data_IF_970852295661
#
_entry.id   IF_970852295661
#
_cell.length_a   1.000
_cell.length_b   1.000
_cell.length_c   1.000
_cell.angle_alpha   90.00
_cell.angle_beta   90.00
_cell.angle_gamma   90.00
#
_symmetry.space_group_name_H-M   'P 1'
#
loop_
_entity.id
_entity.type
_entity.pdbx_description
1 polymer ?
#
# COMPACT_ATOMS: atom_id res chain seq x y z
N UNK A 1 12.71 6.09 -28.64
CA UNK A 1 12.02 7.03 -27.31
C UNK A 1 10.88 5.59 -26.45
N UNK A 2 11.60 5.30 -25.24
CA UNK A 2 11.36 4.18 -24.84
C UNK A 2 10.07 5.08 -24.19
N UNK A 3 8.76 4.07 -24.17
CA UNK A 3 7.64 4.82 -23.45
C UNK A 3 7.72 3.90 -22.00
N UNK A 4 7.89 5.05 -20.88
CA UNK A 4 8.23 4.80 -19.69
C UNK A 4 6.80 4.17 -19.12
N UNK A 5 6.31 3.29 -19.34
CA UNK A 5 4.93 2.73 -18.93
C UNK A 5 5.53 2.46 -17.18
N UNK A 6 4.92 3.64 -16.77
CA UNK A 6 4.59 3.69 -15.11
C UNK A 6 3.54 2.87 -14.40
N UNK A 7 3.59 2.03 -13.65
CA UNK A 7 1.91 1.34 -13.23
C UNK A 7 1.39 2.45 -12.68
N UNK A 8 -0.12 2.49 -13.35
CA UNK A 8 -0.96 3.00 -12.06
C UNK A 8 -0.77 3.09 -10.42
N UNK A 9 -1.34 4.02 -9.89
CA UNK A 9 -1.37 3.53 -8.32
C UNK A 9 -2.60 2.59 -8.21
N UNK A 10 -2.60 1.48 -7.39
CA UNK A 10 -3.38 0.87 -6.87
C UNK A 10 -4.74 1.52 -6.58
N UNK A 11 -5.43 0.67 -6.88
CA UNK A 11 -7.26 1.26 -6.40
C UNK A 11 -7.58 0.95 -5.05
N UNK A 12 -7.99 1.90 -4.21
CA UNK A 12 -7.91 1.76 -2.76
C UNK A 12 -6.61 1.81 -2.12
N UNK A 13 -5.83 3.25 -2.35
CA UNK A 13 -4.37 3.64 -1.61
C UNK A 13 -4.41 4.72 -1.63
N UNK A 14 -3.71 5.05 -0.93
CA UNK A 14 -2.85 6.11 -0.19
C UNK A 14 -1.82 6.30 -0.33
N UNK A 15 -1.29 7.34 -1.26
CA UNK A 15 0.84 7.42 -1.96
C UNK A 15 1.34 8.94 -1.07
N UNK A 16 2.32 9.47 -0.53
CA UNK A 16 2.88 9.93 -0.62
C UNK A 16 4.19 10.10 -1.74
N UNK A 17 4.38 10.81 -2.12
CA UNK A 17 5.56 11.19 -2.51
C UNK A 17 6.77 11.28 -2.08
N UNK A 18 8.00 10.58 -1.85
CA UNK A 18 9.46 10.95 -1.01
C UNK A 18 10.20 11.77 -1.51
N UNK A 19 9.68 12.40 -3.06
CA UNK A 19 10.43 12.62 -3.84
C UNK A 19 11.56 11.86 -4.86
N UNK A 20 13.10 12.24 -4.64
CA UNK A 20 14.35 11.63 -4.72
C UNK A 20 14.78 10.04 -3.71
N UNK A 21 14.08 9.77 -2.97
CA UNK A 21 14.64 8.93 -2.28
C UNK A 21 14.38 7.27 -2.72
N UNK A 22 15.29 6.23 -2.55
CA UNK A 22 15.53 5.21 -2.42
C UNK A 22 15.09 4.39 -1.98
N UNK A 23 13.89 4.67 -0.74
CA UNK A 23 13.59 4.10 0.09
C UNK A 23 11.82 4.28 0.00
N UNK A 24 11.00 2.98 0.18
CA UNK A 24 9.67 3.02 -0.19
C UNK A 24 8.97 2.20 1.17
N UNK A 25 8.04 2.72 2.20
CA UNK A 25 7.61 2.30 3.00
C UNK A 25 5.46 1.27 2.18
N UNK A 26 5.44 0.08 1.78
CA UNK A 26 4.45 0.01 2.09
C UNK A 26 3.26 -0.80 3.07
N UNK A 27 2.48 0.24 3.75
CA UNK A 27 1.69 0.06 4.56
C UNK A 27 0.16 -0.83 3.90
N UNK A 28 0.07 -2.44 4.86
CA UNK A 28 -1.10 -3.51 4.34
C UNK A 28 -2.15 -3.23 5.29
N UNK A 29 -3.06 -2.62 5.24
CA UNK A 29 -4.33 -2.64 5.82
C UNK A 29 -5.33 -3.52 5.73
N UNK A 30 -5.64 -4.37 6.61
CA UNK A 30 -6.79 -5.39 6.63
C UNK A 30 -8.50 -5.08 6.93
N UNK A 31 -9.04 -6.05 7.62
CA UNK A 31 -9.96 -6.09 7.86
C UNK A 31 -11.10 -4.61 8.33
N UNK A 32 -12.40 -4.30 8.07
CA UNK A 32 -12.78 -3.22 8.33
C UNK A 32 -12.65 -1.88 8.16
N UNK A 33 -11.58 -1.46 7.62
CA UNK A 33 -10.76 0.04 7.86
C UNK A 33 -10.27 0.42 6.49
N UNK A 34 -9.94 1.42 6.38
CA UNK A 34 -9.57 2.27 5.00
C UNK A 34 -8.01 2.21 5.23
N UNK A 35 -7.02 2.78 4.09
CA UNK A 35 -5.63 2.97 3.75
C UNK A 35 -5.45 3.71 4.43
N UNK A 36 -6.04 4.51 5.20
CA UNK A 36 -5.68 6.22 5.76
C UNK A 36 -6.85 5.78 7.50
N UNK A 37 -6.73 4.59 7.86
CA UNK A 37 -7.28 4.57 9.33
C UNK A 37 -6.54 4.84 10.34
N UNK A 38 -6.56 4.74 11.41
CA UNK A 38 -6.28 4.76 12.63
C UNK A 38 -4.56 5.10 12.73
N UNK A 39 -3.91 3.88 13.24
CA UNK A 39 -2.48 3.93 13.31
C UNK A 39 -1.96 4.30 12.13
N UNK A 40 -2.56 3.92 10.97
CA UNK A 40 -1.27 3.67 9.63
C UNK A 40 -1.24 5.27 8.76
N UNK A 41 -1.99 6.61 9.40
CA UNK A 41 -2.25 7.72 8.55
C UNK A 41 -1.11 8.36 9.10
N UNK A 42 -1.25 8.33 10.88
CA UNK A 42 0.12 9.24 11.51
C UNK A 42 1.54 8.17 11.13
N UNK A 43 1.72 7.12 11.13
CA UNK A 43 2.86 5.92 10.76
C UNK A 43 3.40 6.48 9.48
N UNK A 44 2.09 6.56 8.48
CA UNK A 44 2.62 6.89 6.99
C UNK A 44 2.63 8.23 7.02
N UNK A 45 2.33 9.25 7.48
CA UNK A 45 2.59 10.75 7.73
C UNK A 45 4.02 11.08 8.28
N UNK A 46 4.27 10.56 9.44
CA UNK A 46 5.49 10.01 9.75
C UNK A 46 6.59 9.90 9.40
N UNK A 47 6.59 8.35 8.70
CA UNK A 47 7.69 7.67 7.80
C UNK A 47 7.85 8.47 6.91
N UNK A 48 6.91 9.64 6.10
CA UNK A 48 6.99 10.49 4.90
C UNK A 48 7.65 11.80 5.39
N UNK A 49 7.33 12.26 7.00
CA UNK A 49 8.22 13.64 7.00
C UNK A 49 9.51 13.63 7.65
N UNK A 50 9.95 12.31 8.12
CA UNK A 50 11.06 11.97 8.71
C UNK A 50 12.02 11.51 8.53
N UNK A 51 11.77 10.30 7.60
CA UNK A 51 12.40 9.61 6.58
C UNK A 51 12.79 9.75 5.49
N UNK A 52 11.96 10.55 4.74
CA UNK A 52 11.62 11.20 3.74
C UNK A 52 11.57 10.03 2.79
N UNK A 53 10.73 8.90 3.08
CA UNK A 53 10.69 7.97 2.69
C UNK A 53 8.85 8.02 1.84
N UNK A 54 9.06 7.41 0.25
CA UNK A 54 7.69 7.24 -0.39
C UNK A 54 7.19 6.07 0.81
N UNK A 55 5.55 6.60 0.70
CA UNK A 55 4.65 5.69 1.61
C UNK A 55 3.73 5.36 0.41
N UNK A 56 3.12 3.78 0.75
CA UNK A 56 2.35 4.00 -0.38
C UNK A 56 1.22 2.82 0.72
N UNK A 57 -0.07 3.10 1.14
CA UNK A 57 -1.00 2.39 1.92
C UNK A 57 -2.30 1.60 1.51
N UNK A 58 -1.90 0.46 1.28
CA UNK A 58 -2.93 -0.71 0.29
C UNK A 58 -3.97 -0.95 1.44
N UNK A 59 -4.91 -1.21 0.92
CA UNK A 59 -6.33 -1.65 1.20
C UNK A 59 -6.19 -2.82 0.96
N UNK A 60 -5.99 -4.22 1.86
CA UNK A 60 -5.93 -5.66 1.76
C UNK A 60 -7.56 -6.06 1.52
N UNK A 61 -7.71 -7.44 1.35
CA UNK A 61 -8.93 -7.81 1.44
C UNK A 61 -9.72 -7.22 3.05
N UNK A 62 -10.82 -6.87 3.21
CA UNK A 62 -11.20 -6.61 4.11
C UNK A 62 -12.31 -7.33 4.56
N UNK A 63 -13.05 -7.81 4.15
CA UNK A 63 -14.55 -8.09 4.49
C UNK A 63 -14.32 -9.20 5.63
N UNK A 64 -15.91 -8.94 6.14
CA UNK A 64 -15.46 -9.36 7.81
C UNK A 64 -15.89 -11.24 7.60
N UNK A 65 -15.15 -11.57 8.21
CA UNK A 65 -15.09 -13.01 8.06
C UNK A 65 -14.39 -13.61 8.91
N UNK A 66 -14.54 -15.21 9.26
CA UNK A 66 -13.83 -16.29 10.27
C UNK A 66 -12.42 -16.16 10.22
N UNK A 67 -11.58 -16.22 10.82
CA UNK A 67 -10.03 -16.17 10.50
C UNK A 67 -9.75 -17.51 9.83
N UNK A 68 -10.21 -18.14 9.67
CA UNK A 68 -9.46 -19.29 8.91
C UNK A 68 -9.66 -19.28 7.09
N UNK A 69 -11.35 -18.18 6.64
CA UNK A 69 -11.28 -18.09 5.66
C UNK A 69 -10.51 -16.68 4.78
N UNK A 70 -9.67 -16.10 5.59
CA UNK A 70 -8.86 -15.42 5.07
C UNK A 70 -7.77 -15.53 4.51
N UNK A 71 -7.23 -17.00 4.51
CA UNK A 71 -6.47 -17.57 3.87
C UNK A 71 -7.04 -17.73 2.07
N UNK A 72 -8.33 -17.38 1.78
CA UNK A 72 -8.69 -17.70 0.60
C UNK A 72 -8.52 -16.26 -0.41
N UNK A 73 -7.97 -15.60 0.32
CA UNK A 73 -7.81 -14.07 -0.02
C UNK A 73 -6.22 -13.56 -0.26
N UNK A 74 -5.85 -14.53 0.12
CA UNK A 74 -4.03 -14.50 -0.02
C UNK A 74 -3.55 -14.37 -1.57
N UNK A 75 -4.15 -15.03 -2.39
CA UNK A 75 -3.69 -14.61 -4.07
C UNK A 75 -4.32 -13.35 -4.03
N UNK A 76 -5.22 -12.57 -3.50
CA UNK A 76 -5.64 -11.77 -3.54
C UNK A 76 -4.78 -10.37 -3.22
N UNK A 77 -4.39 -10.59 -2.14
CA UNK A 77 -3.63 -9.76 -1.01
C UNK A 77 -2.14 -9.70 -1.57
N UNK A 78 -1.99 -11.10 -2.43
CA UNK A 78 -0.32 -10.89 -3.21
C UNK A 78 -0.26 -10.14 -4.66
N UNK A 79 -1.13 -10.20 -4.92
CA UNK A 79 -1.53 -9.55 -6.49
C UNK A 79 -1.56 -8.10 -5.84
N UNK A 80 -2.14 -7.52 -5.04
CA UNK A 80 -2.14 -6.11 -4.67
C UNK A 80 -0.94 -5.55 -3.78
N UNK A 81 -0.03 -6.56 -3.38
CA UNK A 81 1.19 -5.97 -2.68
C UNK A 81 2.56 -5.77 -4.04
N UNK A 82 2.61 -7.38 -5.22
CA UNK A 82 2.98 -6.87 -5.92
C UNK A 82 3.24 -5.51 -7.09
N UNK A 83 1.44 -5.10 -6.83
CA UNK A 83 0.96 -3.32 -7.59
C UNK A 83 1.39 -2.87 -7.04
N UNK A 84 1.36 -2.71 -5.67
CA UNK A 84 1.99 -1.60 -5.15
C UNK A 84 3.61 -1.49 -5.08
N UNK A 85 4.33 -2.97 -4.85
CA UNK A 85 6.15 -2.86 -5.49
C UNK A 85 6.09 -2.22 -6.82
N UNK A 86 4.92 -2.64 -7.90
CA UNK A 86 5.38 -1.84 -9.22
C UNK A 86 5.12 -0.52 -9.57
N UNK A 87 4.11 -0.40 -8.60
CA UNK A 87 4.12 1.55 -8.60
C UNK A 87 5.18 1.95 -7.77
N UNK A 88 5.99 1.68 -7.20
CA UNK A 88 7.11 1.99 -6.67
C UNK A 88 8.13 1.58 -7.07
N UNK A 89 8.51 1.41 -8.31
CA UNK A 89 9.33 1.42 -8.78
C UNK A 89 9.57 1.95 -10.32
#
# INVERSE_FOLDING_TARGET
>A
MSVSVNADKPSDSAYLDGGDSKKALILCHGRGKHPTWKVVDPLRKGAHQQLEFHTLSLQMPNENKYWNKYANDFPQAYATIKDGIRFLK
#
